data_IF_075914257275
#
_entry.id   IF_075914257275
#
_cell.length_a   1.000
_cell.length_b   1.000
_cell.length_c   1.000
_cell.angle_alpha   90.00
_cell.angle_beta   90.00
_cell.angle_gamma   90.00
#
_symmetry.space_group_name_H-M   'P 1'
#
loop_
_entity.id
_entity.type
_entity.pdbx_description
1 polymer ?
#
# COMPACT_ATOMS: atom_id res chain seq x y z
N UNK A 1 7.37 -16.78 58.36
CA UNK A 1 6.14 -16.55 58.00
C UNK A 1 6.42 -15.47 56.48
N UNK A 2 6.69 -15.68 54.81
CA UNK A 2 6.63 -14.94 54.49
C UNK A 2 5.28 -15.25 53.28
N UNK A 3 4.95 -13.65 52.74
CA UNK A 3 3.75 -13.52 52.33
C UNK A 3 3.80 -13.90 51.13
N UNK A 4 2.72 -14.97 50.46
CA UNK A 4 2.45 -15.28 49.51
C UNK A 4 1.37 -14.63 48.78
N UNK A 5 0.47 -13.52 48.70
CA UNK A 5 -0.39 -13.02 48.52
C UNK A 5 -0.51 -11.78 47.38
N UNK A 6 0.69 -11.12 46.83
CA UNK A 6 0.13 -10.18 45.67
C UNK A 6 -0.49 -11.09 44.31
N UNK A 7 0.25 -12.11 43.78
CA UNK A 7 0.39 -12.49 42.85
C UNK A 7 -1.12 -13.55 42.45
N UNK A 8 -2.16 -14.01 42.87
CA UNK A 8 -3.10 -14.76 42.87
C UNK A 8 -4.21 -13.57 42.50
N UNK A 9 -4.20 -12.26 42.96
CA UNK A 9 -5.51 -11.15 43.21
C UNK A 9 -5.03 -10.90 41.97
N UNK A 10 -3.88 -10.23 41.17
CA UNK A 10 -3.55 -9.84 39.61
C UNK A 10 -4.84 -10.49 38.30
N UNK A 11 -4.36 -11.94 38.77
CA UNK A 11 -4.47 -12.82 37.47
C UNK A 11 -5.89 -13.07 37.75
N UNK A 12 -6.72 -12.71 38.98
CA UNK A 12 -8.27 -13.01 39.05
C UNK A 12 -8.83 -11.54 38.45
N UNK A 13 -8.27 -10.60 39.10
CA UNK A 13 -8.65 -9.34 37.81
C UNK A 13 -8.80 -9.35 36.75
N UNK A 14 -7.81 -9.74 36.02
CA UNK A 14 -7.66 -9.57 34.62
C UNK A 14 -8.76 -10.61 33.75
N UNK A 15 -8.62 -11.59 34.55
CA UNK A 15 -9.95 -12.40 33.85
C UNK A 15 -11.11 -11.85 33.86
N UNK A 16 -11.23 -11.46 35.19
CA UNK A 16 -12.71 -10.94 35.19
C UNK A 16 -13.26 -9.68 34.21
N UNK A 17 -11.98 -8.50 34.10
CA UNK A 17 -11.89 -8.15 32.88
C UNK A 17 -12.41 -8.40 31.75
N UNK A 18 -11.30 -9.69 31.07
CA UNK A 18 -11.54 -10.21 29.88
C UNK A 18 -13.16 -11.28 29.91
N UNK A 19 -13.39 -11.57 31.37
CA UNK A 19 -14.80 -12.30 30.75
C UNK A 19 -16.06 -11.21 30.64
N UNK A 20 -15.31 -10.22 31.49
CA UNK A 20 -16.87 -9.02 31.17
C UNK A 20 -16.44 -7.99 29.85
N UNK A 21 -15.55 -7.90 29.26
CA UNK A 21 -15.12 -7.49 27.98
C UNK A 21 -16.70 -8.67 26.83
N UNK A 22 -16.06 -9.88 27.20
CA UNK A 22 -16.66 -10.95 26.45
C UNK A 22 -18.18 -10.95 27.10
N UNK A 23 -18.57 -10.56 28.19
CA UNK A 23 -19.89 -10.96 28.37
C UNK A 23 -20.73 -9.38 27.69
N UNK A 24 -20.37 -8.43 27.88
CA UNK A 24 -20.71 -7.31 26.92
C UNK A 24 -20.58 -7.01 25.27
N UNK A 25 -19.27 -8.08 25.25
CA UNK A 25 -19.33 -8.38 23.61
C UNK A 25 -20.84 -9.55 23.00
N UNK A 26 -21.22 -10.13 23.67
CA UNK A 26 -22.17 -11.01 23.37
C UNK A 26 -23.88 -10.66 23.71
N UNK A 27 -24.03 -9.48 23.80
CA UNK A 27 -25.35 -8.35 24.14
C UNK A 27 -25.61 -7.23 23.26
N UNK A 28 -24.56 -6.86 22.80
CA UNK A 28 -24.45 -6.03 21.51
C UNK A 28 -24.86 -6.11 20.41
N UNK A 29 -26.14 -5.89 19.76
CA UNK A 29 -26.41 -5.69 18.43
C UNK A 29 -25.89 -6.08 16.92
N UNK A 30 -26.46 -6.53 16.50
CA UNK A 30 -25.70 -6.08 14.94
C UNK A 30 -26.16 -5.00 13.80
N UNK A 31 -25.22 -4.23 13.32
CA UNK A 31 -25.96 -3.75 12.45
C UNK A 31 -26.78 -4.12 11.42
N UNK A 32 -27.86 -4.05 10.61
CA UNK A 32 -28.62 -3.99 9.93
C UNK A 32 -29.96 -5.96 10.41
N UNK A 33 -29.67 -5.64 11.60
CA UNK A 33 -30.12 -6.87 11.94
C UNK A 33 -31.19 -6.76 12.63
N UNK A 34 -31.51 -5.69 12.88
CA UNK A 34 -33.56 -5.42 13.12
C UNK A 34 -33.17 -3.91 13.55
N UNK A 35 -34.42 -3.46 12.62
CA UNK A 35 -34.72 -2.17 12.44
C UNK A 35 -35.13 -1.39 13.99
N UNK A 36 -35.37 -2.26 14.89
CA UNK A 36 -35.65 -1.28 16.33
C UNK A 36 -34.84 -1.19 17.50
N UNK A 37 -33.49 -0.45 16.75
CA UNK A 37 -32.31 -0.65 17.31
C UNK A 37 -32.20 1.35 17.69
N UNK A 38 -31.44 1.52 18.94
CA UNK A 38 -31.03 2.81 19.54
C UNK A 38 -29.99 3.02 18.73
N UNK A 39 -29.64 4.24 17.78
CA UNK A 39 -29.51 4.65 16.58
C UNK A 39 -27.63 5.17 17.37
N UNK A 40 -27.84 5.31 18.54
CA UNK A 40 -26.47 5.75 19.53
C UNK A 40 -25.56 4.38 20.15
N UNK A 41 -26.52 3.32 20.07
CA UNK A 41 -25.76 2.02 20.41
C UNK A 41 -25.17 1.32 19.17
N UNK A 42 -25.95 1.49 18.04
CA UNK A 42 -26.15 0.46 16.94
C UNK A 42 -26.09 1.17 15.59
N UNK A 43 -24.85 1.22 14.62
CA UNK A 43 -25.36 2.34 13.39
C UNK A 43 -26.67 1.31 12.50
N UNK A 44 -27.58 2.81 12.12
CA UNK A 44 -28.89 2.52 11.51
C UNK A 44 -29.48 3.75 11.41
N UNK A 45 -30.08 3.95 10.67
CA UNK A 45 -30.22 2.93 9.49
C UNK A 45 -29.07 2.80 8.19
N UNK A 46 -27.81 3.17 8.18
CA UNK A 46 -26.81 3.19 7.42
C UNK A 46 -25.81 2.83 8.32
N UNK A 47 -26.09 0.93 8.43
CA UNK A 47 -25.44 0.40 9.12
C UNK A 47 -24.60 -0.34 8.25
N UNK A 48 -24.94 -0.60 7.03
CA UNK A 48 -23.48 -1.59 6.49
C UNK A 48 -22.46 -0.97 5.78
N UNK A 49 -20.94 -1.31 6.14
CA UNK A 49 -20.19 -0.71 6.02
C UNK A 49 -19.08 -1.18 4.62
N UNK A 50 -18.39 -0.28 3.38
CA UNK A 50 -17.58 -0.97 2.67
C UNK A 50 -16.46 -0.08 2.98
N UNK A 51 -15.72 -0.60 3.59
CA UNK A 51 -14.20 -0.38 3.69
C UNK A 51 -13.08 -0.38 2.49
N UNK A 52 -12.72 0.66 2.13
CA UNK A 52 -12.04 0.84 0.70
C UNK A 52 -10.69 1.28 1.05
N UNK A 53 -9.47 -0.21 0.71
CA UNK A 53 -8.04 -0.34 0.13
C UNK A 53 -8.01 0.47 -1.16
N UNK A 54 -7.02 1.08 -1.75
CA UNK A 54 -6.11 1.13 -2.66
C UNK A 54 -4.62 0.48 -2.74
N UNK A 55 -4.91 0.17 -4.00
CA UNK A 55 -2.89 0.16 -4.08
C UNK A 55 -2.35 0.91 -5.11
N UNK A 56 -1.36 0.98 -4.17
CA UNK A 56 -0.15 2.24 -4.65
C UNK A 56 1.06 1.38 -4.96
N UNK A 57 0.98 1.18 -6.05
CA UNK A 57 2.37 0.91 -6.45
C UNK A 57 4.09 1.13 -6.39
N UNK A 58 3.75 2.59 -6.06
CA UNK A 58 5.21 3.20 -5.96
C UNK A 58 5.13 3.77 -4.72
N UNK A 59 4.58 3.02 -3.31
CA UNK A 59 4.82 3.05 -2.19
C UNK A 59 4.78 1.78 -1.35
N UNK A 60 5.95 1.67 -0.42
CA UNK A 60 6.00 0.69 0.73
C UNK A 60 7.30 0.06 -0.07
N UNK A 61 7.97 0.25 -1.35
CA UNK A 61 8.65 -0.37 -1.97
C UNK A 61 8.51 -1.16 -3.34
N UNK A 62 9.22 -2.59 -3.49
CA UNK A 62 9.26 -3.03 -4.83
C UNK A 62 7.94 -3.85 -5.12
N UNK A 63 7.18 -3.67 -3.87
CA UNK A 63 6.30 -4.75 -4.09
C UNK A 63 4.59 -3.77 -4.25
N UNK A 64 4.98 -2.34 -3.61
CA UNK A 64 4.06 -1.09 -3.23
C UNK A 64 3.08 -1.02 -2.16
N UNK A 65 1.93 -0.64 -1.93
CA UNK A 65 1.64 -1.04 -0.77
C UNK A 65 -0.24 -0.66 -0.88
N UNK A 66 -0.61 -1.10 0.51
CA UNK A 66 -2.24 -0.93 0.23
C UNK A 66 -2.69 -0.34 1.26
N UNK A 67 -3.01 0.97 0.90
CA UNK A 67 -3.65 2.09 2.08
C UNK A 67 -5.01 2.25 2.60
N UNK A 68 -5.27 3.14 3.35
CA UNK A 68 -6.79 2.83 3.57
C UNK A 68 -7.25 4.08 2.23
N UNK A 69 -8.49 3.98 1.55
CA UNK A 69 -9.12 4.77 0.70
C UNK A 69 -10.34 5.81 1.02
N UNK A 70 -10.84 4.93 1.78
CA UNK A 70 -11.87 5.33 2.33
C UNK A 70 -12.51 4.24 3.10
N UNK A 71 -14.48 5.03 3.33
CA UNK A 71 -15.60 4.12 3.38
C UNK A 71 -16.80 4.55 3.00
N UNK A 72 -17.29 3.77 2.67
CA UNK A 72 -18.79 4.02 2.68
C UNK A 72 -19.66 3.48 3.27
N UNK A 73 -21.11 4.34 3.89
CA UNK A 73 -21.89 4.02 4.42
C UNK A 73 -23.53 3.45 3.64
N UNK A 74 -24.01 2.43 3.59
CA UNK A 74 -24.80 1.99 2.71
C UNK A 74 -26.04 2.01 4.04
N UNK A 75 -27.29 1.99 3.72
CA UNK A 75 -28.24 1.92 3.69
C UNK A 75 -29.07 0.25 4.21
N UNK A 76 -29.19 -0.01 5.05
CA UNK A 76 -29.10 -1.47 5.56
C UNK A 76 -30.34 -2.38 4.78
N UNK A 77 -31.05 -1.20 4.24
CA UNK A 77 -32.75 -2.56 3.54
C UNK A 77 -31.92 -2.08 2.03
N UNK A 78 -32.15 -0.98 1.52
CA UNK A 78 -31.86 -0.74 0.37
C UNK A 78 -30.60 -0.65 -0.33
N UNK A 79 -29.55 -1.22 0.38
CA UNK A 79 -27.68 -0.48 -0.31
C UNK A 79 -27.22 0.48 -0.76
N UNK A 80 -28.25 1.48 -1.19
CA UNK A 80 -27.76 2.38 -1.42
C UNK A 80 -27.04 3.29 -0.28
N UNK A 81 -26.29 4.02 -1.35
CA UNK A 81 -25.14 5.21 0.01
C UNK A 81 -26.71 6.04 0.85
N UNK A 82 -26.09 6.13 2.10
CA UNK A 82 -26.69 6.87 3.22
C UNK A 82 -26.28 8.05 3.38
N UNK A 83 -26.37 8.80 2.13
CA UNK A 83 -25.27 10.34 2.44
C UNK A 83 -26.44 11.49 2.58
N UNK A 84 -28.22 11.35 2.88
CA UNK A 84 -29.03 12.29 3.01
C UNK A 84 -29.49 12.91 4.21
N UNK A 85 -28.91 11.59 5.45
CA UNK A 85 -29.64 12.15 6.79
C UNK A 85 -27.74 12.60 7.73
N UNK A 86 -27.42 13.44 7.18
CA UNK A 86 -25.93 13.75 8.26
C UNK A 86 -26.64 13.90 10.36
N UNK A 87 -25.34 13.23 10.43
CA UNK A 87 -25.67 13.07 12.22
C UNK A 87 -24.38 14.05 12.52
N UNK A 88 -23.48 14.29 12.29
CA UNK A 88 -22.22 15.22 13.00
C UNK A 88 -22.47 16.33 11.80
N UNK A 89 -21.93 17.39 11.50
CA UNK A 89 -21.63 18.31 10.99
C UNK A 89 -20.04 18.42 10.27
N UNK A 90 -20.06 19.12 9.37
CA UNK A 90 -19.24 19.34 8.31
C UNK A 90 -17.69 19.64 9.04
N UNK A 91 -16.63 19.56 8.79
CA UNK A 91 -15.39 19.91 9.20
C UNK A 91 -14.27 20.31 8.00
N UNK A 92 -13.45 21.45 8.19
CA UNK A 92 -12.22 21.35 7.24
C UNK A 92 -11.16 20.32 7.69
N UNK A 93 -10.46 20.13 6.89
CA UNK A 93 -8.76 19.29 7.29
C UNK A 93 -8.60 19.89 8.06
N UNK A 94 -8.02 21.54 8.60
CA UNK A 94 -7.63 21.53 9.78
C UNK A 94 -8.12 21.39 11.18
N UNK A 95 -9.76 21.04 11.14
CA UNK A 95 -10.29 20.94 12.22
C UNK A 95 -10.48 19.65 11.89
N UNK A 96 -9.96 18.97 11.04
CA UNK A 96 -10.07 17.27 11.17
C UNK A 96 -8.34 16.71 12.11
N UNK A 97 -7.48 17.22 11.58
CA UNK A 97 -6.50 17.48 12.04
C UNK A 97 -6.02 17.89 13.05
N UNK A 98 -6.73 19.35 13.07
CA UNK A 98 -6.33 19.22 14.79
C UNK A 98 -7.50 18.02 16.10
N UNK A 99 -8.42 17.94 15.44
CA UNK A 99 -9.14 17.01 16.61
C UNK A 99 -8.15 16.22 16.66
N UNK A 100 -7.65 15.19 15.50
CA UNK A 100 -7.29 14.07 15.41
C UNK A 100 -5.63 14.55 16.72
N UNK A 101 -5.35 15.07 16.45
CA UNK A 101 -3.66 15.37 16.65
C UNK A 101 -3.92 15.94 18.04
N UNK A 102 -5.15 16.43 18.78
CA UNK A 102 -5.46 16.43 20.06
C UNK A 102 -6.34 15.55 20.95
N UNK A 103 -6.35 14.36 20.22
CA UNK A 103 -6.84 13.32 20.57
C UNK A 103 -6.35 12.02 21.06
N UNK A 104 -6.36 11.67 22.88
CA UNK A 104 -5.39 10.62 23.30
C UNK A 104 -5.69 9.13 22.64
N UNK A 105 -6.75 8.81 21.31
CA UNK A 105 -6.57 7.84 20.75
C UNK A 105 -5.25 8.06 20.01
N UNK A 106 -4.41 8.99 19.18
CA UNK A 106 -3.20 8.66 18.46
C UNK A 106 -2.57 9.01 19.38
N UNK A 107 -2.42 9.00 20.73
CA UNK A 107 -1.15 8.99 21.38
C UNK A 107 -0.40 9.57 21.28
N UNK A 108 -0.62 10.89 20.88
CA UNK A 108 0.44 12.14 20.57
C UNK A 108 0.59 11.93 19.19
N UNK A 109 1.77 12.85 18.61
CA UNK A 109 2.37 13.32 17.42
C UNK A 109 2.47 11.95 16.44
N UNK A 110 3.58 11.12 17.47
CA UNK A 110 3.86 9.97 16.68
C UNK A 110 2.49 8.99 15.82
N UNK A 111 1.78 9.07 16.83
CA UNK A 111 0.58 8.05 16.42
C UNK A 111 -0.13 8.69 15.33
N UNK A 112 -0.35 10.29 15.74
CA UNK A 112 -0.96 10.70 14.29
C UNK A 112 -0.41 10.65 13.28
N UNK A 113 0.79 10.55 13.30
CA UNK A 113 1.46 10.52 11.66
C UNK A 113 1.89 9.37 11.27
N UNK A 114 1.71 8.17 12.15
CA UNK A 114 1.59 6.99 11.48
C UNK A 114 0.26 5.95 10.69
N UNK A 115 -0.90 7.13 11.80
CA UNK A 115 -2.55 7.09 11.31
C UNK A 115 -2.36 7.51 9.60
N UNK A 116 -1.49 8.76 9.67
CA UNK A 116 -1.59 9.44 8.38
C UNK A 116 -0.91 8.27 7.37
N UNK A 117 0.16 8.19 7.69
CA UNK A 117 0.85 7.20 7.15
C UNK A 117 -0.04 6.02 6.39
N UNK A 118 -0.86 5.21 6.75
CA UNK A 118 -1.95 4.24 6.45
C UNK A 118 -2.44 4.62 4.82
N UNK A 119 -2.94 5.69 4.99
CA UNK A 119 -3.90 5.98 4.06
C UNK A 119 -3.45 6.46 3.00
N UNK A 120 -4.06 5.70 1.41
CA UNK A 120 -3.71 5.51 0.08
C UNK A 120 -3.53 7.38 -0.03
N UNK A 121 -2.68 7.69 -1.14
CA UNK A 121 -1.83 8.89 -1.31
C UNK A 121 -3.50 9.85 -2.32
N UNK A 122 -3.92 10.96 -2.04
CA UNK A 122 -4.68 12.08 -2.18
C UNK A 122 -4.35 12.61 -3.92
N UNK A 123 -4.96 13.28 -4.22
CA UNK A 123 -4.56 14.12 -5.91
C UNK A 123 -3.04 14.73 -5.47
N UNK A 124 -2.96 14.68 -6.82
CA UNK A 124 -1.56 15.86 -6.75
C UNK A 124 -1.77 17.01 -6.44
N UNK A 125 -0.91 17.01 -5.08
CA UNK A 125 -1.24 18.69 -4.67
C UNK A 125 -2.08 18.65 -3.77
N UNK A 126 -2.78 17.41 -3.29
CA UNK A 126 -3.47 16.83 -1.93
C UNK A 126 -2.48 16.53 -0.78
N UNK A 127 -2.69 16.83 0.56
CA UNK A 127 -2.29 16.28 1.57
C UNK A 127 -3.22 15.43 2.09
N UNK A 128 -2.79 14.55 3.37
CA UNK A 128 -3.65 13.61 4.08
C UNK A 128 -4.55 14.46 4.82
N UNK A 129 -4.96 15.13 4.92
CA UNK A 129 -5.95 15.93 5.87
C UNK A 129 -6.92 16.54 4.99
N UNK A 130 -6.79 16.94 3.94
CA UNK A 130 -7.98 17.12 2.77
C UNK A 130 -8.52 15.52 2.68
N UNK A 131 -8.18 14.65 2.38
CA UNK A 131 -8.82 13.36 2.15
C UNK A 131 -9.34 12.94 3.20
N UNK A 132 -8.96 12.91 4.67
CA UNK A 132 -9.14 12.89 5.52
C UNK A 132 -10.74 13.92 5.80
N UNK A 133 -11.10 15.08 5.45
CA UNK A 133 -11.39 16.00 5.40
C UNK A 133 -13.07 14.91 4.34
N UNK A 134 -12.24 15.14 3.17
CA UNK A 134 -13.51 14.23 2.16
C UNK A 134 -14.13 13.29 3.00
N UNK A 135 -13.13 12.28 3.53
CA UNK A 135 -13.70 11.01 4.02
C UNK A 135 -14.71 10.99 5.26
N UNK A 136 -14.49 11.99 5.78
CA UNK A 136 -15.13 12.46 7.25
C UNK A 136 -16.79 13.12 6.47
N UNK A 137 -16.42 14.05 5.85
CA UNK A 137 -17.92 13.94 4.92
C UNK A 137 -18.29 14.09 4.02
N UNK A 138 -18.28 12.88 3.34
CA UNK A 138 -18.85 11.96 2.81
C UNK A 138 -19.05 10.45 3.46
N UNK A 139 -18.64 10.00 4.42
CA UNK A 139 -18.88 8.99 5.37
C UNK A 139 -19.40 9.35 6.60
N UNK A 140 -18.10 9.07 7.40
CA UNK A 140 -18.15 9.32 8.69
C UNK A 140 -19.18 10.18 9.42
N UNK A 141 -19.71 11.27 9.06
CA UNK A 141 -21.27 12.40 9.61
C UNK A 141 -22.22 11.47 9.17
N UNK A 142 -22.16 10.45 8.25
CA UNK A 142 -23.54 9.85 7.98
C UNK A 142 -23.91 8.00 9.30
N UNK A 143 -22.72 8.56 10.15
CA UNK A 143 -23.17 7.44 10.78
C UNK A 143 -23.73 8.00 12.21
N UNK A 144 -24.95 7.10 12.66
CA UNK A 144 -25.91 7.35 13.48
C UNK A 144 -24.86 7.32 14.95
N UNK A 145 -24.31 6.59 15.10
CA UNK A 145 -23.61 7.00 16.42
C UNK A 145 -22.91 7.80 16.78
N UNK A 146 -22.21 8.84 15.91
CA UNK A 146 -21.89 9.85 15.95
C UNK A 146 -22.54 10.80 16.45
N UNK A 147 -24.38 11.09 16.28
CA UNK A 147 -24.67 12.10 16.43
C UNK A 147 -24.51 12.63 17.68
N UNK A 148 -24.94 13.67 17.85
CA UNK A 148 -24.75 14.43 19.49
C UNK A 148 -25.02 14.38 20.46
N UNK A 149 -26.61 14.10 19.92
CA UNK A 149 -27.49 13.28 21.09
C UNK A 149 -26.64 12.04 21.58
N UNK A 150 -25.67 11.44 21.53
CA UNK A 150 -25.15 9.93 21.71
C UNK A 150 -24.35 10.39 22.74
N UNK A 151 -23.42 11.55 22.40
CA UNK A 151 -22.89 12.26 23.70
C UNK A 151 -23.09 12.75 25.08
N UNK A 152 -22.80 12.58 26.10
CA UNK A 152 -22.93 13.09 27.42
C UNK A 152 -23.00 14.39 27.43
N UNK A 153 -21.54 14.77 26.65
CA UNK A 153 -21.32 16.06 26.59
C UNK A 153 -20.71 16.19 25.47
N UNK A 154 -21.22 17.13 24.01
CA UNK A 154 -21.55 16.76 23.04
C UNK A 154 -20.24 18.41 23.14
N UNK A 155 -19.12 18.04 22.10
CA UNK A 155 -18.32 19.17 21.63
C UNK A 155 -18.00 19.05 20.04
N UNK A 156 -17.44 20.05 19.59
CA UNK A 156 -16.89 20.05 18.39
C UNK A 156 -15.91 18.70 17.90
N UNK A 157 -15.95 17.87 16.87
CA UNK A 157 -14.94 16.80 16.91
C UNK A 157 -15.28 15.69 17.91
N UNK A 158 -16.51 15.58 18.45
CA UNK A 158 -17.10 14.19 18.64
C UNK A 158 -17.09 13.17 17.72
N UNK A 159 -16.21 12.38 17.62
CA UNK A 159 -16.68 10.93 16.84
C UNK A 159 -15.59 11.39 15.39
N UNK A 160 -14.72 12.37 15.19
CA UNK A 160 -13.78 12.08 14.41
C UNK A 160 -12.88 11.86 14.46
N UNK A 161 -11.88 11.88 16.01
CA UNK A 161 -10.66 10.78 16.23
C UNK A 161 -10.89 9.61 16.29
N UNK A 162 -12.86 8.78 16.54
CA UNK A 162 -13.13 7.38 16.71
C UNK A 162 -13.67 6.69 15.18
N UNK A 163 -13.42 7.57 14.58
CA UNK A 163 -13.94 7.27 12.96
C UNK A 163 -12.01 6.86 12.47
N UNK A 164 -11.33 7.71 12.30
CA UNK A 164 -10.08 7.58 11.76
C UNK A 164 -9.44 6.53 12.36
N UNK A 165 -9.50 6.25 13.66
CA UNK A 165 -8.96 5.21 14.48
C UNK A 165 -9.18 3.72 14.24
N UNK A 166 -10.47 4.04 13.66
CA UNK A 166 -11.41 2.68 13.47
C UNK A 166 -10.93 2.28 12.05
N UNK A 167 -10.80 3.23 10.84
CA UNK A 167 -10.45 2.71 9.82
C UNK A 167 -8.61 2.59 10.04
N UNK A 168 -8.02 2.76 10.41
CA UNK A 168 -6.62 2.23 10.91
C UNK A 168 -6.72 0.56 11.82
N UNK A 169 -7.73 0.33 12.46
CA UNK A 169 -8.14 -0.81 13.14
C UNK A 169 -8.02 -2.00 12.34
N UNK A 170 -9.25 -1.55 11.03
CA UNK A 170 -9.77 -2.06 10.17
C UNK A 170 -8.88 -1.96 9.00
N UNK A 171 -7.67 -1.21 8.62
CA UNK A 171 -6.60 -1.92 7.79
C UNK A 171 -5.33 -2.71 8.30
N UNK A 172 -5.39 -2.56 9.92
CA UNK A 172 -4.57 -3.46 10.18
C UNK A 172 -4.88 -4.89 9.95
N UNK A 173 -6.22 -5.09 10.42
CA UNK A 173 -6.95 -6.30 10.68
C UNK A 173 -7.25 -7.19 8.92
N UNK A 174 -7.31 -6.36 7.73
CA UNK A 174 -7.51 -6.27 6.49
C UNK A 174 -6.12 -6.38 5.44
N UNK A 175 -5.34 -7.19 5.44
CA UNK A 175 -3.94 -7.46 5.30
C UNK A 175 -4.24 -8.11 4.21
N UNK A 176 -4.66 -7.28 3.39
CA UNK A 176 -4.79 -7.40 1.92
C UNK A 176 -3.36 -8.20 0.60
N UNK A 177 -2.55 -7.44 0.58
CA UNK A 177 -1.14 -7.93 0.33
C UNK A 177 -1.21 -8.96 0.60
N UNK A 178 -1.22 -9.49 2.37
CA UNK A 178 -0.58 -10.71 2.70
C UNK A 178 -1.40 -11.99 2.25
N UNK A 179 -2.82 -11.64 2.32
CA UNK A 179 -3.99 -12.61 1.56
C UNK A 179 -4.01 -12.82 0.30
N UNK A 180 -3.44 -11.98 -0.42
CA UNK A 180 -2.91 -12.08 -2.25
C UNK A 180 -1.78 -12.75 -2.20
N UNK A 181 -0.88 -12.41 -1.25
CA UNK A 181 0.70 -13.43 -1.37
C UNK A 181 0.28 -15.02 -0.77
N UNK A 182 -0.11 -15.24 -0.05
CA UNK A 182 -0.56 -16.40 0.15
C UNK A 182 -1.47 -17.23 -0.57
N UNK A 183 -2.19 -16.98 -2.00
CA UNK A 183 -2.41 -17.54 -3.44
C UNK A 183 -1.40 -17.28 -4.31
N UNK A 184 -0.19 -16.93 -3.62
CA UNK A 184 0.82 -16.96 -5.11
C UNK A 184 0.46 -15.38 -5.90
N UNK A 185 -0.44 -14.48 -5.88
CA UNK A 185 -1.10 -13.67 -6.46
C UNK A 185 0.07 -12.20 -6.01
N UNK A 186 1.09 -11.80 -6.48
CA UNK A 186 1.85 -10.67 -6.13
C UNK A 186 1.67 -9.49 -7.99
N UNK A 187 2.78 -8.60 -7.23
CA UNK A 187 2.65 -7.52 -8.66
C UNK A 187 3.59 -7.86 -9.58
N UNK A 188 3.70 -7.83 -10.58
CA UNK A 188 4.24 -8.37 -11.39
C UNK A 188 3.96 -7.76 -13.09
N UNK A 189 4.90 -7.14 -13.81
CA UNK A 189 4.76 -6.99 -15.72
C UNK A 189 4.84 -7.76 -16.02
N UNK A 190 4.76 -9.27 -15.95
CA UNK A 190 4.56 -10.33 -17.27
C UNK A 190 3.67 -10.71 -16.60
N UNK A 191 2.48 -11.10 -15.48
CA UNK A 191 1.52 -12.23 -14.93
C UNK A 191 0.45 -11.25 -14.90
N UNK A 192 -0.73 -11.50 -15.38
CA UNK A 192 -2.17 -11.42 -15.56
C UNK A 192 -2.95 -12.53 -14.55
N UNK A 193 -3.93 -12.15 -13.97
CA UNK A 193 -4.83 -12.80 -13.00
C UNK A 193 -6.27 -12.71 -13.24
N UNK A 194 -7.17 -13.80 -13.13
CA UNK A 194 -8.68 -14.10 -13.46
C UNK A 194 -8.98 -13.10 -12.36
N UNK A 195 -10.13 -12.51 -12.19
CA UNK A 195 -10.90 -11.88 -11.11
C UNK A 195 -11.48 -13.33 -10.34
N UNK A 196 -11.64 -14.39 -10.69
CA UNK A 196 -12.28 -15.53 -9.98
C UNK A 196 -11.13 -15.61 -9.08
N UNK A 197 -9.66 -15.82 -9.65
CA UNK A 197 -8.31 -16.03 -8.23
C UNK A 197 -8.30 -15.02 -7.21
N UNK A 198 -8.40 -13.43 -7.70
CA UNK A 198 -8.31 -12.50 -7.20
C UNK A 198 -9.23 -12.46 -5.77
N UNK A 199 -10.55 -12.76 -6.16
CA UNK A 199 -11.70 -12.92 -4.98
C UNK A 199 -11.28 -13.97 -4.49
N UNK A 200 -11.32 -15.27 -4.97
CA UNK A 200 -11.18 -17.11 -4.13
C UNK A 200 -10.03 -16.24 -3.52
N UNK A 201 -9.02 -15.71 -3.44
CA UNK A 201 -7.60 -15.36 -2.40
C UNK A 201 -8.33 -14.09 -1.07
N UNK A 202 -9.17 -13.43 -1.40
CA UNK A 202 -9.25 -12.63 -0.67
C UNK A 202 -10.81 -12.77 -0.01
N UNK A 203 -11.39 -13.71 -0.27
CA UNK A 203 -12.66 -14.57 0.35
C UNK A 203 -12.30 -15.50 1.75
N UNK A 204 -13.06 -15.32 2.78
CA UNK A 204 -12.92 -16.22 3.64
C UNK A 204 -14.18 -16.85 3.93
N UNK A 205 -13.84 -18.18 3.90
CA UNK A 205 -15.86 -18.61 3.89
C UNK A 205 -16.31 -18.30 3.02
N UNK A 206 -17.64 -17.70 3.60
CA UNK A 206 -18.73 -17.13 2.95
C UNK A 206 -18.52 -15.67 2.89
N UNK A 207 -17.40 -15.23 3.19
CA UNK A 207 -17.16 -13.66 3.30
C UNK A 207 -16.50 -13.34 1.77
N UNK A 208 -17.26 -12.37 1.22
CA UNK A 208 -16.61 -12.26 -0.14
C UNK A 208 -16.65 -10.73 -0.85
N UNK A 209 -15.60 -10.15 -0.33
CA UNK A 209 -15.03 -9.27 -0.85
C UNK A 209 -14.52 -8.95 -2.34
N UNK A 210 -14.94 -7.59 -2.99
CA UNK A 210 -14.62 -7.54 -4.40
C UNK A 210 -13.68 -6.68 -4.80
N UNK A 211 -13.86 -7.00 -6.01
CA UNK A 211 -12.34 -6.25 -6.31
C UNK A 211 -12.51 -5.03 -7.45
N UNK A 212 -12.08 -3.60 -7.82
CA UNK A 212 -12.08 -2.26 -8.13
C UNK A 212 -11.04 -2.50 -9.08
N UNK A 213 -11.39 -1.82 -10.58
CA UNK A 213 -9.78 -2.14 -12.00
C UNK A 213 -10.16 -0.54 -12.25
N UNK A 214 -8.94 -0.15 -12.81
CA UNK A 214 -8.87 0.94 -13.65
C UNK A 214 -8.74 0.96 -14.94
N UNK A 215 -9.72 0.09 -16.06
CA UNK A 215 -9.86 -0.76 -17.38
C UNK A 215 -9.27 -2.29 -16.76
N UNK A 216 -8.05 -2.47 -16.62
CA UNK A 216 -7.21 -3.77 -16.55
C UNK A 216 -6.57 -3.61 -15.48
N UNK A 217 -6.43 -2.51 -14.66
CA UNK A 217 -5.33 -2.48 -13.65
C UNK A 217 -5.76 -2.75 -12.18
N UNK A 218 -5.63 -3.81 -11.35
CA UNK A 218 -6.39 -3.65 -10.06
C UNK A 218 -6.04 -2.50 -9.45
N UNK A 219 -7.11 -1.55 -8.96
CA UNK A 219 -6.89 -0.42 -8.21
C UNK A 219 -7.20 -0.90 -6.55
N UNK A 220 -8.81 -1.23 -6.51
CA UNK A 220 -8.95 -0.98 -5.28
C UNK A 220 -9.83 -2.51 -4.77
N UNK A 221 -9.98 -2.79 -3.50
CA UNK A 221 -10.38 -4.01 -2.63
C UNK A 221 -11.25 -3.21 -1.85
N UNK A 222 -12.64 -3.96 -2.23
CA UNK A 222 -13.98 -3.49 -1.12
C UNK A 222 -13.94 -4.66 0.12
N UNK A 223 -14.38 -4.04 1.05
CA UNK A 223 -14.67 -4.89 2.23
C UNK A 223 -15.85 -4.37 2.90
N UNK A 224 -16.76 -5.51 2.48
CA UNK A 224 -18.37 -5.41 3.19
C UNK A 224 -18.26 -5.89 4.76
N UNK A 225 -18.87 -5.04 5.53
CA UNK A 225 -18.66 -5.36 7.01
C UNK A 225 -20.24 -4.62 7.30
N UNK A 226 -20.42 -5.51 8.68
CA UNK A 226 -21.51 -4.99 9.74
C UNK A 226 -20.68 -4.39 10.86
N UNK A 227 -21.10 -3.71 12.03
CA UNK A 227 -20.77 -3.57 13.02
C UNK A 227 -21.47 -4.44 14.09
N UNK A 228 -20.70 -5.09 15.07
CA UNK A 228 -21.85 -5.49 16.72
C UNK A 228 -21.65 -4.35 17.85
N UNK A 229 -22.88 -3.51 17.68
CA UNK A 229 -22.09 -2.41 18.89
C UNK A 229 -22.63 -1.17 17.96
N UNK A 230 -21.35 0.03 18.91
CA UNK A 230 -21.29 1.09 17.99
C UNK A 230 -20.10 1.00 17.09
N UNK A 231 -20.03 2.09 16.54
CA UNK A 231 -18.96 2.17 15.06
C UNK A 231 -17.79 2.21 15.79
N UNK A 232 -17.44 3.15 16.76
CA UNK A 232 -15.75 3.37 17.34
C UNK A 232 -15.60 2.40 18.30
N UNK A 233 -16.38 1.91 19.11
CA UNK A 233 -15.67 0.78 20.18
C UNK A 233 -16.46 -0.84 19.95
N UNK A 234 -17.05 -1.16 18.70
CA UNK A 234 -17.85 -2.20 18.50
C UNK A 234 -16.86 -3.10 18.02
N UNK A 235 -17.36 -4.53 17.11
CA UNK A 235 -16.41 -5.40 16.83
C UNK A 235 -17.44 -5.45 15.34
N UNK A 236 -16.24 -5.66 14.24
CA UNK A 236 -16.97 -5.80 13.17
C UNK A 236 -16.90 -6.53 12.49
N UNK A 237 -17.99 -7.24 11.17
CA UNK A 237 -17.83 -8.90 11.52
C UNK A 237 -18.45 -8.55 9.51
N UNK A 238 -18.23 -10.02 8.79
CA UNK A 238 -18.83 -9.48 7.62
C UNK A 238 -19.72 -9.33 6.98
N UNK A 239 -20.20 -9.19 6.38
CA UNK A 239 -21.35 -9.10 5.09
C UNK A 239 -21.34 -9.71 4.65
N UNK A 240 -21.79 -11.02 4.96
CA UNK A 240 -22.13 -12.07 3.85
C UNK A 240 -23.28 -12.18 3.06
N UNK A 241 -24.46 -11.14 3.42
CA UNK A 241 -25.75 -11.24 2.76
C UNK A 241 -25.35 -9.97 1.64
N UNK A 242 -24.30 -9.28 1.79
CA UNK A 242 -24.07 -8.19 0.27
C UNK A 242 -22.94 -8.82 -0.32
N UNK A 243 -23.82 -8.70 -1.70
CA UNK A 243 -22.62 -9.18 -2.95
C UNK A 243 -22.63 -7.67 -3.82
N UNK A 244 -21.35 -7.18 -3.45
CA UNK A 244 -20.57 -6.21 -4.40
C UNK A 244 -20.46 -6.22 -5.83
N UNK A 245 -20.28 -5.39 -6.64
CA UNK A 245 -20.30 -5.83 -8.26
C UNK A 245 -19.07 -5.39 -8.29
N UNK A 246 -18.08 -6.45 -9.22
CA UNK A 246 -16.62 -5.64 -9.32
C UNK A 246 -16.78 -5.31 -10.81
N UNK A 247 -16.07 -3.95 -11.70
CA UNK A 247 -15.93 -3.99 -12.53
C UNK A 247 -14.92 -4.37 -13.70
N UNK A 248 -14.18 -4.99 -12.54
CA UNK A 248 -13.03 -5.48 -13.08
C UNK A 248 -13.33 -6.58 -14.80
N UNK A 249 -12.51 -6.85 -15.11
CA UNK A 249 -12.73 -7.85 -16.76
C UNK A 249 -12.49 -9.42 -15.94
N UNK A 250 -13.22 -10.38 -16.35
CA UNK A 250 -12.95 -11.78 -16.26
C UNK A 250 -11.63 -12.49 -16.08
N UNK A 251 -11.03 -11.88 -16.91
CA UNK A 251 -9.40 -12.29 -17.36
C UNK A 251 -8.60 -11.46 -17.60
N UNK A 252 -7.11 -11.18 -17.34
CA UNK A 252 -6.16 -10.59 -18.11
C UNK A 252 -5.81 -9.09 -16.69
N UNK A 253 -6.60 -9.73 -15.66
CA UNK A 253 -6.19 -8.06 -14.85
C UNK A 253 -4.93 -8.11 -14.46
N UNK A 254 -4.53 -6.71 -14.35
CA UNK A 254 -2.54 -6.39 -14.09
C UNK A 254 -2.85 -5.60 -13.02
N UNK A 255 -1.90 -6.78 -11.60
CA UNK A 255 -1.42 -6.21 -10.84
C UNK A 255 -0.21 -5.56 -11.05
N UNK A 256 0.26 -4.32 -10.73
CA UNK A 256 1.12 -3.40 -11.38
C UNK A 256 2.28 -3.61 -10.29
N UNK A 257 3.64 -3.36 -10.70
CA UNK A 257 4.69 -3.52 -9.84
C UNK A 257 4.96 -2.00 -9.42
N UNK A 258 6.40 -1.51 -8.19
CA UNK A 258 6.30 -0.68 -8.27
C UNK A 258 7.29 -0.21 -9.26
N UNK A 259 7.00 0.78 -9.87
CA UNK A 259 7.62 1.71 -10.91
C UNK A 259 8.89 2.83 -10.53
N UNK A 260 9.02 2.66 -9.05
CA UNK A 260 10.01 3.74 -8.37
C UNK A 260 11.54 2.92 -8.23
N UNK A 261 12.28 3.52 -9.23
CA UNK A 261 13.26 2.40 -9.18
C UNK A 261 14.44 2.80 -7.66
N UNK A 262 14.32 1.93 -7.01
CA UNK A 262 15.35 1.88 -5.91
C UNK A 262 16.33 3.24 -6.23
N UNK A 263 16.51 3.70 -5.01
CA UNK A 263 17.37 5.01 -4.72
C UNK A 263 18.45 4.08 -4.41
N UNK A 264 19.26 4.53 -5.44
CA UNK A 264 21.05 3.34 -5.63
C UNK A 264 21.58 3.82 -4.27
N UNK A 265 21.89 2.35 -3.41
CA UNK A 265 21.69 2.38 -1.81
C UNK A 265 23.52 2.86 -1.84
N UNK A 266 23.90 3.57 -1.63
CA UNK A 266 25.17 4.66 -1.55
C UNK A 266 26.99 3.72 -0.82
N UNK A 267 25.92 2.95 -0.33
CA UNK A 267 26.88 1.40 -0.08
C UNK A 267 26.86 0.38 -0.89
N UNK A 268 27.14 0.68 -2.11
CA UNK A 268 27.96 -0.60 -3.20
C UNK A 268 29.13 -0.80 -2.66
N UNK A 269 29.29 -0.97 -1.26
CA UNK A 269 30.95 -1.91 -1.11
C UNK A 269 30.66 -2.93 -1.91
N UNK A 270 31.66 -2.48 -2.89
CA UNK A 270 31.66 -3.44 -4.24
C UNK A 270 32.70 -4.31 -3.52
N UNK A 271 32.62 -5.58 -3.05
CA UNK A 271 32.91 -7.04 -2.87
C UNK A 271 34.21 -7.13 -3.92
N UNK A 272 35.34 -6.61 -4.20
CA UNK A 272 36.25 -6.66 -4.77
C UNK A 272 36.35 -8.36 -4.90
N UNK A 273 35.42 -8.93 -5.62
CA UNK A 273 35.95 -10.18 -6.26
C UNK A 273 37.33 -10.06 -6.11
N UNK A 274 38.32 -10.57 -5.26
CA UNK A 274 39.85 -11.04 -5.35
C UNK A 274 39.56 -11.98 -5.56
N UNK A 275 39.94 -12.45 -7.20
CA UNK A 275 40.72 -13.50 -8.06
C UNK A 275 41.59 -13.98 -7.00
N UNK A 276 41.45 -15.62 -6.30
CA UNK A 276 42.10 -16.43 -5.15
C UNK A 276 43.74 -16.46 -6.67
N UNK A 277 44.68 -16.34 -6.26
CA UNK A 277 46.27 -16.21 -6.68
C UNK A 277 45.93 -17.65 -7.34
N UNK A 278 46.87 -17.42 -8.36
CA UNK A 278 47.24 -18.93 -9.84
C UNK A 278 47.60 -19.73 -8.76
N UNK A 279 46.86 -20.84 -8.71
CA UNK A 279 47.55 -22.23 -8.08
C UNK A 279 48.68 -22.17 -8.48
N UNK A 280 50.12 -22.15 -8.68
CA UNK A 280 51.41 -23.57 -9.09
C UNK A 280 51.39 -24.10 -9.74
N UNK A 281 51.38 -23.99 -11.34
CA UNK A 281 50.95 -25.21 -11.87
C UNK A 281 52.81 -25.91 -11.72
N UNK A 282 52.52 -27.26 -11.47
CA UNK A 282 53.29 -28.35 -10.70
C UNK A 282 52.85 -29.33 -11.95
N UNK A 283 53.90 -29.15 -12.66
CA UNK A 283 54.38 -30.08 -14.19
C UNK A 283 54.73 -31.08 -13.75
N UNK A 284 54.16 -32.78 -13.44
CA UNK A 284 54.70 -33.86 -13.23
C UNK A 284 55.42 -34.28 -13.96
N UNK A 285 55.05 -34.13 -15.41
CA UNK A 285 56.14 -34.54 -16.33
C UNK A 285 56.77 -34.03 -17.47
N UNK A 286 58.42 -34.15 -17.33
CA UNK A 286 59.28 -33.80 -18.55
C UNK A 286 58.93 -34.62 -19.26
N UNK A 287 58.48 -33.91 -20.79
CA UNK A 287 58.48 -34.86 -21.91
C UNK A 287 58.92 -33.67 -23.09
N UNK A 288 60.56 -32.94 -22.48
CA UNK A 288 61.03 -32.07 -23.67
C UNK A 288 61.91 -33.26 -24.24
N UNK A 289 62.13 -34.34 -24.76
CA UNK A 289 62.85 -34.74 -25.71
C UNK A 289 62.61 -35.33 -27.11
N UNK A 290 63.01 -34.74 -28.00
CA UNK A 290 63.24 -35.25 -29.62
C UNK A 290 62.29 -34.72 -30.24
N UNK A 291 62.90 -33.60 -31.38
CA UNK A 291 63.19 -33.73 -33.26
C UNK A 291 63.40 -32.64 -33.91
N UNK A 292 64.58 -32.05 -34.22
CA UNK A 292 65.51 -31.70 -34.93
C UNK A 292 65.25 -30.24 -35.68
N UNK A 293 66.24 -29.37 -34.90
CA UNK A 293 67.19 -28.16 -35.92
C UNK A 293 67.03 -28.20 -37.23
N UNK A 294 66.50 -27.73 -38.06
CA UNK A 294 66.89 -27.27 -39.34
C UNK A 294 67.92 -25.74 -39.55
N UNK A 295 68.88 -25.68 -39.33
CA UNK A 295 69.73 -24.55 -39.48
C UNK A 295 69.36 -23.11 -40.57
N UNK A 296 68.91 -21.83 -39.79
CA UNK A 296 69.38 -20.90 -40.14
C UNK A 296 70.09 -20.93 -41.73
N UNK A 297 70.08 -20.13 -42.69
CA UNK A 297 71.26 -19.11 -42.89
C UNK A 297 70.30 -17.77 -43.77
N UNK A 298 71.11 -16.66 -43.32
CA UNK A 298 70.42 -15.40 -43.74
C UNK A 298 70.11 -15.17 -45.19
N UNK A 299 69.20 -13.89 -44.59
CA UNK A 299 68.81 -12.46 -45.21
C UNK A 299 67.45 -11.87 -45.14
N UNK A 300 67.49 -10.63 -44.56
CA UNK A 300 67.49 -9.19 -44.00
C UNK A 300 66.60 -9.09 -45.56
N UNK A 301 65.54 -8.37 -45.83
CA UNK A 301 65.19 -7.03 -45.31
C UNK A 301 63.35 -6.74 -44.94
N UNK A 302 63.46 -5.31 -44.44
CA UNK A 302 62.15 -5.01 -43.74
C UNK A 302 61.62 -4.60 -45.13
N UNK A 303 60.72 -5.31 -45.94
CA UNK A 303 59.67 -4.70 -46.55
C UNK A 303 58.29 -3.80 -45.75
N UNK A 304 58.25 -2.75 -45.87
CA UNK A 304 56.87 -2.24 -44.86
C UNK A 304 55.51 -1.92 -46.42
N UNK A 305 54.64 -2.61 -45.82
CA UNK A 305 53.54 -2.79 -46.96
C UNK A 305 52.84 -1.30 -46.43
N UNK A 306 52.97 -0.29 -47.79
CA UNK A 306 52.25 0.44 -47.65
C UNK A 306 50.86 0.38 -48.51
N UNK A 307 49.84 1.04 -48.00
CA UNK A 307 48.46 1.18 -48.85
C UNK A 307 47.97 1.92 -47.30
N UNK A 308 47.09 3.18 -48.15
CA UNK A 308 46.59 4.33 -47.67
C UNK A 308 47.20 5.24 -46.66
N UNK A 309 47.44 6.17 -48.03
CA UNK A 309 47.54 7.99 -47.42
C UNK A 309 46.83 8.64 -48.07
N UNK A 310 45.60 8.56 -48.34
CA UNK A 310 44.94 8.98 -49.23
C UNK A 310 43.49 9.63 -47.95
N UNK A 311 43.60 9.80 -47.22
CA UNK A 311 42.17 9.56 -46.81
C UNK A 311 42.10 11.00 -45.60
N UNK A 312 43.05 11.63 -45.76
CA UNK A 312 43.40 12.60 -44.35
C UNK A 312 42.90 14.35 -44.70
N UNK A 313 43.01 14.28 -46.56
CA UNK A 313 43.10 15.57 -46.65
C UNK A 313 41.62 16.22 -47.38
N UNK A 314 40.62 15.03 -47.85
CA UNK A 314 38.97 15.88 -47.65
C UNK A 314 38.77 15.83 -46.43
N UNK A 315 39.07 16.09 -45.01
CA UNK A 315 38.65 16.46 -44.53
C UNK A 315 39.37 17.87 -43.69
N UNK A 316 40.14 18.74 -43.95
CA UNK A 316 39.93 19.55 -44.21
C UNK A 316 39.32 21.13 -44.49
N UNK A 317 39.55 20.60 -45.83
CA UNK A 317 38.47 21.43 -47.01
C UNK A 317 36.84 21.75 -46.26
N UNK A 318 36.36 20.92 -45.57
CA UNK A 318 35.44 20.66 -45.56
C UNK A 318 34.83 20.98 -44.27
N UNK A 319 35.96 21.91 -43.52
CA UNK A 319 35.56 22.44 -42.12
C UNK A 319 35.87 23.91 -42.35
N UNK A 320 36.75 24.25 -43.43
CA UNK A 320 36.64 25.79 -43.76
C UNK A 320 35.45 26.07 -44.19
N UNK A 321 34.88 25.47 -45.17
CA UNK A 321 33.39 25.89 -45.41
C UNK A 321 32.37 25.98 -44.90
N UNK A 322 32.22 25.84 -43.95
CA UNK A 322 30.95 25.54 -42.57
C UNK A 322 31.07 26.49 -41.56
N UNK A 323 32.53 27.19 -41.76
CA UNK A 323 33.25 28.34 -40.56
C UNK A 323 32.52 29.30 -41.04
N UNK A 324 32.11 29.67 -42.52
CA UNK A 324 31.82 30.61 -43.43
C UNK A 324 30.47 31.10 -43.37
N UNK A 325 29.28 30.33 -42.55
CA UNK A 325 27.97 30.97 -42.62
C UNK A 325 27.93 31.24 -41.15
N UNK A 326 28.18 32.65 -40.82
CA UNK A 326 27.80 33.17 -39.77
C UNK A 326 26.03 33.60 -40.40
N UNK A 327 25.02 32.83 -39.66
CA UNK A 327 23.41 33.70 -39.78
C UNK A 327 23.69 34.70 -38.39
N UNK A 328 23.15 35.79 -38.90
CA UNK A 328 23.00 36.72 -37.89
C UNK A 328 21.78 36.99 -37.17
N UNK A 329 21.67 36.91 -36.13
CA UNK A 329 20.78 36.99 -34.76
C UNK A 329 19.69 38.26 -35.22
N UNK A 330 18.48 37.37 -35.56
CA UNK A 330 17.32 38.86 -35.64
C UNK A 330 16.83 38.94 -34.08
N UNK A 331 16.94 39.96 -34.10
CA UNK A 331 16.45 40.36 -32.86
C UNK A 331 14.81 40.80 -32.59
N UNK A 332 13.97 40.57 -32.15
CA UNK A 332 12.80 41.16 -31.45
C UNK A 332 11.59 40.50 -30.71
#
# INVERSE_FOLDING_TARGET
MRSIAPTILVLAAAAKQYALAQAEGSQQQLSCASADVDSCNVPWPGGLFVFRQRFEPDVGGDFGSWGIDGLEVLDCVTHVPHNTSAYAPTYSHEQIGSFCLKSRLFNGEEGFNIAEGEWAQGEVGEGVEEVWERTWNTAGRFISTFNHKCFKRAAPGNGVPEFFVTLSKLHKTLTTAQLLSEADITPSDDTTYSLNELTSALSTGDYKPYVSCDNATLSSVHWPLLVRGKFDSGSFEAATFYEGVSNCPNEGIIYPPSTTLPKPTEVAEWDILRRPPPRPITLSHDESRMYYKKQSDKHDPQAKLGLFKDYEEGKEEEKEERAMRQFGRDEL
#
